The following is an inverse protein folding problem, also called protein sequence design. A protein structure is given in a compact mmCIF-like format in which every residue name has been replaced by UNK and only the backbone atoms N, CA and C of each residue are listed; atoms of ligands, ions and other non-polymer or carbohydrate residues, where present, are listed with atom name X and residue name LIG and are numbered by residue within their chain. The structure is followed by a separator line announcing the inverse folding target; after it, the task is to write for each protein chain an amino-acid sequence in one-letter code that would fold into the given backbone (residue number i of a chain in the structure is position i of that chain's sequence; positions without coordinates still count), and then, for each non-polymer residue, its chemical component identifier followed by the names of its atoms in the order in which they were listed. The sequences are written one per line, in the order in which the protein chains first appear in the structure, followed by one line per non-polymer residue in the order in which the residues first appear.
data_IF_702509216978
#
_entry.id   IF_702509216978
#
_cell.length_a   1.000
_cell.length_b   1.000
_cell.length_c   1.000
_cell.angle_alpha   90.00
_cell.angle_beta   90.00
_cell.angle_gamma   90.00
#
_symmetry.space_group_name_H-M   'P 1'
#
loop_
_entity.id
_entity.type
_entity.pdbx_description
1 polymer ?
#
# COMPACT_ATOMS: atom_id res chain seq x y z
N UNK A 1 16.79 -0.39 -5.91
CA UNK A 1 18.04 0.84 -5.09
C UNK A 1 18.09 1.56 -6.49
N UNK A 2 17.76 3.18 -6.23
CA UNK A 2 17.70 3.98 -7.21
C UNK A 2 18.98 4.95 -7.05
N UNK A 3 20.12 4.77 -7.83
CA UNK A 3 21.06 5.65 -8.19
C UNK A 3 20.89 7.05 -8.37
N UNK A 4 20.94 7.97 -7.30
CA UNK A 4 20.70 9.36 -7.56
C UNK A 4 22.22 9.92 -7.81
N UNK A 5 22.74 9.87 -9.72
CA UNK A 5 23.70 10.44 -9.65
C UNK A 5 23.85 11.95 -9.65
N UNK A 6 24.23 12.67 -9.01
CA UNK A 6 24.07 13.92 -8.79
C UNK A 6 25.37 14.63 -10.10
N UNK A 7 25.38 14.86 -10.86
CA UNK A 7 26.11 15.54 -11.91
C UNK A 7 26.58 16.86 -11.63
N UNK A 8 27.55 17.12 -10.83
CA UNK A 8 27.67 18.57 -10.81
C UNK A 8 28.06 19.29 -12.05
N UNK A 9 27.42 20.10 -12.82
CA UNK A 9 27.60 20.55 -13.97
C UNK A 9 27.95 21.96 -13.71
N UNK A 10 29.25 22.40 -13.47
CA UNK A 10 30.02 23.41 -14.13
C UNK A 10 29.48 24.36 -15.23
N UNK A 11 28.62 25.65 -14.48
CA UNK A 11 28.23 26.51 -15.69
C UNK A 11 29.70 27.26 -16.02
N UNK A 12 30.09 26.86 -17.24
CA UNK A 12 31.07 27.99 -17.74
C UNK A 12 29.79 28.51 -19.07
N UNK A 13 29.51 29.95 -18.92
CA UNK A 13 28.58 30.64 -19.37
C UNK A 13 29.64 30.93 -21.13
N UNK A 14 29.45 30.54 -22.22
CA UNK A 14 29.64 31.34 -23.25
C UNK A 14 28.43 31.84 -24.19
N UNK A 15 28.43 32.52 -24.88
CA UNK A 15 27.15 33.09 -25.71
C UNK A 15 26.51 32.10 -26.96
N UNK A 16 25.63 31.80 -27.69
CA UNK A 16 25.31 32.20 -28.59
C UNK A 16 23.67 31.42 -28.72
N UNK A 17 22.62 32.06 -29.72
CA UNK A 17 21.74 31.63 -30.22
C UNK A 17 20.52 31.02 -29.68
N UNK A 18 19.38 32.13 -29.74
CA UNK A 18 18.16 31.15 -28.85
C UNK A 18 17.77 30.82 -30.01
N UNK A 19 17.02 28.81 -30.29
CA UNK A 19 16.00 28.47 -30.94
C UNK A 19 15.12 28.02 -29.43
N UNK A 20 13.85 28.46 -29.27
CA UNK A 20 12.89 27.89 -28.75
C UNK A 20 12.46 26.71 -29.37
N UNK A 21 12.77 25.48 -28.94
CA UNK A 21 12.35 24.77 -28.85
C UNK A 21 11.35 24.32 -27.61
N UNK A 22 10.28 24.15 -27.46
CA UNK A 22 9.28 23.37 -27.19
C UNK A 22 9.31 21.15 -26.97
N UNK A 23 9.97 20.89 -25.97
CA UNK A 23 9.78 20.03 -25.65
C UNK A 23 8.60 19.66 -25.12
N UNK A 24 7.51 18.53 -25.78
CA UNK A 24 6.49 18.50 -24.76
C UNK A 24 6.84 17.05 -24.64
N UNK A 25 6.79 16.96 -23.38
CA UNK A 25 7.04 15.78 -22.39
C UNK A 25 5.96 15.27 -21.70
N UNK A 26 5.76 13.93 -22.41
CA UNK A 26 4.18 12.87 -21.69
C UNK A 26 4.00 12.64 -20.23
N UNK A 27 2.82 12.45 -20.10
CA UNK A 27 2.82 13.06 -18.49
C UNK A 27 3.19 11.81 -17.21
N UNK A 28 4.40 11.50 -17.21
CA UNK A 28 5.29 10.45 -16.17
C UNK A 28 5.96 11.03 -15.46
N UNK A 29 6.82 12.23 -15.61
CA UNK A 29 7.79 12.86 -15.28
C UNK A 29 7.08 14.14 -13.99
N UNK A 30 5.76 14.20 -13.60
CA UNK A 30 5.53 15.62 -13.03
C UNK A 30 5.50 15.81 -11.83
N UNK A 31 5.94 14.52 -11.07
CA UNK A 31 5.91 14.66 -9.68
C UNK A 31 7.70 14.97 -9.37
N UNK A 32 8.53 14.82 -9.89
CA UNK A 32 9.81 15.14 -10.00
C UNK A 32 10.55 16.75 -10.26
N UNK A 33 9.59 17.00 -11.00
CA UNK A 33 9.96 18.67 -11.50
C UNK A 33 9.60 19.51 -10.20
N UNK A 34 8.31 19.37 -9.40
CA UNK A 34 7.71 19.75 -8.50
C UNK A 34 8.69 20.21 -7.57
N UNK A 35 9.17 19.15 -6.87
CA UNK A 35 10.65 18.85 -6.36
C UNK A 35 11.88 19.70 -6.14
N UNK A 36 11.86 19.73 -7.52
CA UNK A 36 13.54 20.70 -7.79
C UNK A 36 12.85 21.72 -7.90
N UNK A 37 11.84 22.45 -8.69
CA UNK A 37 11.69 23.66 -8.45
C UNK A 37 11.34 24.32 -7.18
N UNK A 38 10.90 23.63 -5.83
CA UNK A 38 10.86 24.01 -4.86
C UNK A 38 12.26 24.49 -3.79
N UNK A 39 13.27 23.07 -4.12
CA UNK A 39 14.93 23.11 -4.22
C UNK A 39 15.67 24.58 -4.70
N UNK A 40 15.17 24.86 -5.72
CA UNK A 40 15.85 26.08 -6.67
C UNK A 40 15.21 27.24 -6.01
N UNK A 41 13.95 27.34 -5.69
CA UNK A 41 13.50 28.52 -4.51
C UNK A 41 14.21 28.40 -3.44
N UNK A 42 14.11 27.83 -2.58
CA UNK A 42 14.76 27.15 -1.41
C UNK A 42 16.58 27.78 -1.64
N UNK A 43 17.28 27.39 -2.49
CA UNK A 43 18.43 27.56 -2.81
C UNK A 43 18.61 29.30 -3.29
N UNK A 44 18.25 29.94 -3.91
CA UNK A 44 17.79 31.19 -4.04
C UNK A 44 17.33 31.92 -2.66
N UNK A 45 16.92 31.49 -2.07
CA UNK A 45 16.36 32.29 -0.62
C UNK A 45 17.56 32.24 0.22
N UNK A 46 17.91 30.96 -0.24
CA UNK A 46 19.43 31.15 0.89
C UNK A 46 20.91 31.59 0.60
N UNK A 47 20.63 32.07 -0.05
CA UNK A 47 22.03 33.06 -0.97
C UNK A 47 21.92 34.57 -0.63
N UNK A 48 20.63 35.10 -0.11
CA UNK A 48 20.86 36.05 0.60
C UNK A 48 21.62 35.90 1.43
N UNK A 49 21.33 35.06 2.58
CA UNK A 49 21.47 34.91 3.99
C UNK A 49 22.94 34.04 4.29
N UNK A 50 24.23 35.16 4.54
CA UNK A 50 25.14 34.82 4.90
C UNK A 50 25.13 34.15 6.10
N UNK A 51 24.73 32.76 5.87
CA UNK A 51 25.15 31.82 7.41
C UNK A 51 26.05 31.40 7.68
N UNK A 52 26.83 31.07 8.85
CA UNK A 52 27.90 30.39 8.93
C UNK A 52 28.55 29.06 8.59
N UNK A 53 29.45 28.53 7.89
CA UNK A 53 29.78 27.50 7.10
C UNK A 53 29.30 26.20 7.47
N UNK A 54 29.34 26.24 8.94
CA UNK A 54 28.73 25.32 9.64
C UNK A 54 26.72 24.74 9.86
N UNK A 55 26.51 25.95 9.61
CA UNK A 55 24.46 26.14 9.83
C UNK A 55 24.55 25.08 7.90
N UNK A 56 25.05 25.54 6.55
CA UNK A 56 24.92 24.59 6.13
C UNK A 56 25.05 23.47 6.00
N UNK A 57 26.30 23.13 6.75
CA UNK A 57 26.52 21.58 6.53
C UNK A 57 25.74 20.79 7.50
N UNK A 58 24.65 21.57 8.39
CA UNK A 58 24.06 20.52 9.36
C UNK A 58 22.60 20.92 8.35
N UNK A 59 22.49 21.47 8.00
CA UNK A 59 21.01 21.58 7.44
C UNK A 59 20.93 20.73 6.13
N UNK A 60 21.87 20.95 5.40
CA UNK A 60 22.14 19.48 4.23
C UNK A 60 22.50 18.14 4.93
N UNK A 61 22.95 17.57 6.11
CA UNK A 61 22.82 16.70 6.80
C UNK A 61 21.23 15.93 7.05
N UNK A 62 20.91 17.07 7.42
CA UNK A 62 19.40 17.09 8.19
C UNK A 62 18.12 16.55 6.84
N UNK A 63 18.39 17.44 5.61
CA UNK A 63 17.63 16.93 4.46
C UNK A 63 18.35 15.97 4.14
N UNK A 64 19.06 15.63 3.85
CA UNK A 64 19.75 14.21 3.22
C UNK A 64 19.12 12.81 4.03
N UNK A 65 19.10 13.19 5.25
CA UNK A 65 18.02 11.94 6.46
C UNK A 65 16.92 11.62 6.42
N UNK A 66 16.02 13.32 5.69
CA UNK A 66 15.34 12.90 5.18
C UNK A 66 14.38 12.32 4.25
N UNK A 67 15.66 12.06 3.18
CA UNK A 67 15.30 11.58 1.76
C UNK A 67 15.51 9.86 1.73
N UNK A 68 16.12 9.35 2.73
CA UNK A 68 16.29 7.57 3.05
C UNK A 68 15.00 7.44 3.35
N UNK A 69 14.07 6.99 1.83
CA UNK A 69 12.74 6.90 0.99
C UNK A 69 12.74 4.93 1.79
N UNK A 70 11.85 5.24 2.87
CA UNK A 70 11.33 3.75 3.14
C UNK A 70 10.88 2.95 2.13
N UNK A 71 11.79 2.19 1.30
CA UNK A 71 10.77 0.77 0.52
C UNK A 71 10.04 0.59 1.09
N UNK A 72 8.52 0.78 0.76
CA UNK A 72 7.59 0.05 1.22
C UNK A 72 7.64 -1.52 0.97
N UNK A 73 8.51 -3.04 1.92
CA UNK A 73 8.74 -4.44 1.89
C UNK A 73 6.97 -4.51 1.90
N UNK A 74 6.78 -5.56 0.77
CA UNK A 74 5.46 -6.63 1.47
C UNK A 74 5.97 -8.02 2.18
N UNK A 75 5.32 -7.94 3.40
CA UNK A 75 5.82 -9.15 4.16
C UNK A 75 4.11 -9.87 4.25
N UNK A 76 4.92 -11.31 4.37
CA UNK A 76 3.68 -12.15 4.60
C UNK A 76 3.25 -11.94 5.86
N UNK A 77 1.61 -12.33 6.55
CA UNK A 77 1.12 -12.29 7.87
C UNK A 77 0.68 -13.10 7.86
N UNK A 78 0.88 -13.97 9.35
CA UNK A 78 0.17 -14.83 9.72
C UNK A 78 -1.40 -14.24 10.70
N UNK A 79 -2.30 -15.23 10.53
CA UNK A 79 -3.33 -15.05 11.57
C UNK A 79 -3.08 -13.86 12.53
N UNK A 80 -2.57 -14.63 13.37
CA UNK A 80 -1.95 -14.02 14.75
C UNK A 80 -1.08 -12.73 14.61
N UNK A 81 -1.24 -12.15 13.29
CA UNK A 81 -0.47 -10.59 13.08
C UNK A 81 -0.93 -10.08 12.67
N UNK A 82 -2.47 -9.73 13.32
CA UNK A 82 -3.69 -8.79 12.79
C UNK A 82 -3.77 -8.60 14.63
N UNK A 83 -4.01 -7.16 14.91
CA UNK A 83 -4.44 -6.49 16.26
C UNK A 83 -5.87 -6.82 16.54
N UNK A 84 -6.56 -6.05 15.05
CA UNK A 84 -8.53 -5.61 15.80
C UNK A 84 -8.51 -5.81 14.26
N UNK A 85 -8.86 -7.10 13.36
CA UNK A 85 -9.34 -7.07 11.89
C UNK A 85 -10.61 -6.90 11.79
N UNK A 86 -11.15 -6.52 10.84
CA UNK A 86 -12.67 -6.62 10.63
C UNK A 86 -12.62 -7.77 9.86
N UNK A 87 -13.52 -9.01 10.51
CA UNK A 87 -13.42 -10.07 9.99
C UNK A 87 -14.99 -10.10 9.27
N UNK A 88 -14.86 -11.13 8.03
CA UNK A 88 -16.02 -11.51 7.36
C UNK A 88 -15.70 -13.12 7.11
N UNK A 89 -16.84 -13.60 7.44
CA UNK A 89 -17.17 -15.34 7.64
C UNK A 89 -17.65 -15.99 6.00
N UNK A 90 -17.96 -14.51 5.43
CA UNK A 90 -19.04 -15.55 4.51
C UNK A 90 -20.48 -16.06 4.20
N UNK A 91 -20.91 -16.62 6.05
CA UNK A 91 -22.30 -17.09 6.41
C UNK A 91 -23.15 -16.33 5.91
N UNK A 92 -23.24 -15.41 5.94
CA UNK A 92 -24.89 -14.59 5.74
C UNK A 92 -24.32 -14.13 3.99
N UNK A 93 -23.24 -14.87 3.14
CA UNK A 93 -23.39 -14.82 1.91
C UNK A 93 -24.20 -14.86 1.00
N UNK A 94 -25.27 -14.14 0.04
CA UNK A 94 -25.93 -14.22 -0.45
C UNK A 94 -25.49 -15.31 -1.61
N UNK A 95 -26.66 -16.11 -2.69
CA UNK A 95 -26.14 -17.26 -3.41
C UNK A 95 -25.66 -15.47 -4.56
N UNK A 96 -24.70 -15.93 -5.46
CA UNK A 96 -24.45 -15.48 -6.56
C UNK A 96 -23.39 -14.30 -6.23
N UNK A 97 -22.97 -13.26 -7.31
CA UNK A 97 -21.82 -12.08 -6.69
C UNK A 97 -22.72 -11.39 -5.97
N UNK A 98 -21.10 -11.00 -4.40
CA UNK A 98 -21.34 -10.72 -3.54
C UNK A 98 -21.03 -8.88 -3.76
N UNK A 99 -21.08 -8.55 -4.90
CA UNK A 99 -19.87 -7.28 -4.94
C UNK A 99 -20.93 -6.24 -4.08
N UNK A 100 -21.72 -6.03 -3.95
CA UNK A 100 -22.50 -4.77 -2.62
C UNK A 100 -22.26 -4.95 -1.39
N UNK A 101 -22.51 -6.55 -0.38
CA UNK A 101 -23.16 -6.52 0.06
C UNK A 101 -22.20 -6.70 1.62
N UNK A 102 -21.05 -6.49 1.39
CA UNK A 102 -19.89 -6.41 2.65
C UNK A 102 -19.72 -4.37 2.49
N UNK A 103 -20.12 -4.12 1.75
CA UNK A 103 -19.91 -2.70 1.64
C UNK A 103 -20.29 -1.53 3.13
N UNK A 104 -21.32 -2.22 3.93
CA UNK A 104 -21.18 -1.67 4.97
C UNK A 104 -19.64 -2.47 5.89
N UNK A 105 -19.20 -3.00 5.90
CA UNK A 105 -18.27 -3.42 6.90
C UNK A 105 -16.63 -2.83 5.99
N UNK A 106 -16.97 -1.92 4.91
CA UNK A 106 -16.15 -1.33 4.62
C UNK A 106 -15.10 -1.70 3.70
N UNK A 107 -15.38 -2.87 3.07
CA UNK A 107 -14.83 -3.51 1.56
C UNK A 107 -15.98 -3.85 0.28
N UNK A 108 -15.80 -4.14 -1.04
CA UNK A 108 -16.59 -4.22 -2.38
C UNK A 108 -16.05 -5.13 -2.76
N UNK A 109 -16.57 -6.27 -3.00
CA UNK A 109 -15.92 -7.15 -3.67
C UNK A 109 -16.45 -7.56 -5.40
N UNK A 110 -15.52 -7.90 -5.79
CA UNK A 110 -15.42 -7.95 -7.53
C UNK A 110 -15.14 -9.13 -8.11
N UNK A 111 -15.72 -9.78 -8.78
CA UNK A 111 -15.86 -11.35 -9.18
C UNK A 111 -15.31 -12.08 -7.97
N UNK A 112 -16.11 -12.15 -6.99
CA UNK A 112 -16.55 -13.12 -6.11
C UNK A 112 -18.28 -13.20 -5.69
N UNK A 113 -18.33 -14.76 -5.67
CA UNK A 113 -19.27 -15.32 -5.06
C UNK A 113 -19.78 -15.96 -4.57
N UNK A 114 -20.90 -15.67 -3.68
CA UNK A 114 -21.15 -16.97 -2.12
C UNK A 114 -21.69 -17.68 -2.65
N UNK A 115 -21.27 -19.16 -2.49
CA UNK A 115 -21.32 -20.20 -2.26
C UNK A 115 -21.40 -21.28 -1.43
N UNK A 116 -22.34 -22.12 -1.34
CA UNK A 116 -22.18 -23.46 -0.37
C UNK A 116 -21.06 -24.10 -1.05
N UNK A 117 -19.59 -24.06 -0.81
CA UNK A 117 -18.50 -24.94 -0.72
C UNK A 117 -18.07 -25.49 0.50
N UNK A 118 -18.03 -26.76 0.30
CA UNK A 118 -17.61 -27.48 1.38
C UNK A 118 -15.91 -26.28 2.08
N UNK A 119 -15.91 -25.88 3.11
CA UNK A 119 -14.69 -25.26 3.62
C UNK A 119 -13.68 -26.32 4.15
N UNK A 120 -13.00 -26.40 3.63
CA UNK A 120 -11.61 -27.70 3.49
C UNK A 120 -10.98 -27.54 4.36
N UNK A 121 -10.25 -25.94 5.15
CA UNK A 121 -9.89 -26.14 6.22
C UNK A 121 -9.41 -25.32 7.19
N UNK A 122 -10.54 -23.88 7.14
CA UNK A 122 -10.53 -22.59 8.52
C UNK A 122 -11.01 -24.23 9.84
N UNK A 123 -11.48 -25.55 9.32
CA UNK A 123 -12.01 -26.47 10.25
C UNK A 123 -13.65 -26.12 10.55
N UNK A 124 -14.36 -24.99 10.26
CA UNK A 124 -15.40 -25.00 10.53
C UNK A 124 -16.52 -25.51 10.16
N UNK A 125 -16.47 -26.93 9.18
CA UNK A 125 -17.47 -27.62 8.55
C UNK A 125 -17.93 -27.26 7.36
N UNK A 126 -18.83 -27.29 6.54
CA UNK A 126 -19.69 -26.89 5.53
C UNK A 126 -19.92 -25.14 5.99
N UNK A 127 -19.18 -24.61 5.89
CA UNK A 127 -19.79 -22.99 5.89
C UNK A 127 -20.23 -22.31 4.06
N UNK A 128 -20.80 -21.43 3.92
CA UNK A 128 -20.54 -20.23 2.48
C UNK A 128 -19.04 -19.85 2.68
N UNK A 129 -18.23 -19.84 1.00
CA UNK A 129 -17.51 -18.97 1.34
C UNK A 129 -17.44 -18.22 0.17
N UNK A 130 -16.42 -17.20 0.02
CA UNK A 130 -16.52 -16.47 -1.48
C UNK A 130 -15.73 -16.68 -2.27
N UNK A 131 -16.09 -17.57 -4.02
CA UNK A 131 -15.77 -17.73 -4.58
C UNK A 131 -15.38 -17.04 -6.63
N UNK A 132 -14.07 -17.46 -6.78
CA UNK A 132 -14.18 -16.80 -8.23
C UNK A 132 -14.39 -17.58 -9.34
N UNK A 133 -15.29 -18.89 -9.21
CA UNK A 133 -16.24 -19.39 -9.92
C UNK A 133 -17.72 -19.92 -9.58
N UNK A 134 -17.74 -19.04 -10.53
CA UNK A 134 -19.38 -18.79 -10.93
C UNK A 134 -19.72 -19.30 -12.28
N UNK A 135 -20.82 -19.16 -12.98
CA UNK A 135 -21.43 -19.39 -14.00
C UNK A 135 -20.75 -18.64 -15.70
N UNK A 136 -19.27 -18.55 -15.71
CA UNK A 136 -18.49 -18.01 -16.20
C UNK A 136 -17.30 -18.45 -17.46
N UNK A 137 -17.17 -18.18 -18.57
CA UNK A 137 -15.75 -19.30 -19.07
C UNK A 137 -15.05 -18.55 -18.29
N UNK A 138 -13.70 -19.53 -17.83
CA UNK A 138 -12.78 -18.64 -17.16
C UNK A 138 -13.10 -18.13 -15.64
N UNK A 139 -11.86 -18.12 -14.97
CA UNK A 139 -12.11 -18.13 -13.63
C UNK A 139 -11.27 -16.55 -13.45
N UNK A 140 -11.79 -15.58 -13.21
CA UNK A 140 -11.46 -14.63 -13.41
C UNK A 140 -10.64 -14.28 -11.81
N UNK A 141 -9.75 -13.01 -11.85
CA UNK A 141 -9.20 -12.42 -10.58
C UNK A 141 -10.38 -12.11 -9.69
N UNK A 142 -9.97 -12.58 -8.05
CA UNK A 142 -10.80 -11.34 -7.51
C UNK A 142 -10.38 -10.35 -7.21
N UNK A 143 -10.97 -9.82 -6.57
CA UNK A 143 -10.53 -8.33 -6.03
C UNK A 143 -11.61 -7.60 -4.86
N UNK A 144 -10.78 -7.16 -3.45
CA UNK A 144 -11.26 -6.88 -2.35
C UNK A 144 -11.04 -5.25 -2.35
N UNK A 145 -11.62 -4.23 -3.15
CA UNK A 145 -12.45 -2.96 -3.02
C UNK A 145 -12.39 -2.29 -1.32
N UNK A 146 -11.31 -1.60 -0.88
CA UNK A 146 -11.56 -1.06 0.59
C UNK A 146 -12.06 0.49 0.45
N UNK A 147 -12.67 0.70 1.54
CA UNK A 147 -13.40 2.17 1.53
C UNK A 147 -12.38 3.46 2.19
N UNK A 148 -11.35 2.73 2.89
CA UNK A 148 -10.23 3.14 3.78
C UNK A 148 -8.81 2.39 3.26
N UNK A 149 -8.26 3.22 3.59
CA UNK A 149 -6.57 2.59 2.86
C UNK A 149 -6.25 1.54 4.12
N UNK A 150 -5.86 0.31 3.99
CA UNK A 150 -5.73 -0.65 4.47
C UNK A 150 -4.22 -1.36 4.35
N UNK A 151 -3.63 -1.71 5.90
CA UNK A 151 -2.23 -1.97 5.91
C UNK A 151 -2.22 -3.85 5.93
N UNK A 152 -3.30 -4.54 6.50
CA UNK A 152 -2.98 -6.01 6.44
C UNK A 152 -4.39 -6.24 5.65
N UNK A 153 -3.92 -7.46 5.06
CA UNK A 153 -4.94 -8.26 4.71
C UNK A 153 -5.01 -9.56 4.33
N UNK A 154 -5.79 -10.80 4.63
CA UNK A 154 -5.39 -11.83 4.87
C UNK A 154 -7.23 -12.99 4.95
N UNK A 155 -7.04 -14.02 4.58
CA UNK A 155 -8.25 -14.95 4.26
C UNK A 155 -7.59 -16.51 4.24
N UNK A 156 -8.35 -16.86 4.63
CA UNK A 156 -7.87 -19.00 4.09
C UNK A 156 -8.51 -19.19 2.82
N UNK A 157 -7.59 -19.72 2.06
CA UNK A 157 -7.65 -19.95 0.21
C UNK A 157 -7.77 -21.57 0.17
N UNK A 158 -8.70 -22.00 -0.79
CA UNK A 158 -8.50 -23.31 -0.82
C UNK A 158 -8.31 -22.95 -2.56
N UNK A 159 -7.28 -23.70 -3.05
CA UNK A 159 -7.19 -23.63 -4.65
C UNK A 159 -6.94 -25.12 -5.25
N UNK A 160 -6.91 -25.34 -6.65
CA UNK A 160 -6.66 -26.28 -6.87
C UNK A 160 -4.97 -26.90 -6.55
N UNK A 161 -5.00 -28.28 -6.78
CA UNK A 161 -3.67 -28.75 -6.43
C UNK A 161 -2.98 -27.94 -7.85
N UNK A 162 -1.54 -27.59 -7.40
CA UNK A 162 -0.82 -26.86 -8.60
C UNK A 162 -0.54 -25.73 -9.19
N UNK A 163 -2.19 -24.88 -8.50
CA UNK A 163 -2.61 -23.33 -8.58
C UNK A 163 -1.35 -22.94 -7.54
N UNK A 164 -1.01 -21.70 -7.92
CA UNK A 164 -0.71 -20.96 -6.70
C UNK A 164 -1.05 -19.57 -6.63
N UNK A 165 -1.37 -18.69 -5.39
CA UNK A 165 -2.02 -17.79 -5.33
C UNK A 165 -1.44 -16.31 -5.28
N UNK A 166 -0.92 -15.71 -6.10
CA UNK A 166 -0.47 -14.35 -5.83
C UNK A 166 -1.43 -12.79 -5.34
N UNK A 167 -1.63 -12.44 -4.23
CA UNK A 167 -2.24 -11.09 -3.89
C UNK A 167 -1.21 -9.93 -4.00
N UNK A 168 -1.86 -9.17 -5.12
CA UNK A 168 -1.36 -7.90 -5.62
C UNK A 168 -2.13 -6.92 -4.71
N UNK A 169 -1.13 -5.95 -3.70
CA UNK A 169 -1.56 -4.56 -3.64
C UNK A 169 -1.77 -3.73 -4.14
N UNK A 170 -2.93 -2.51 -4.18
CA UNK A 170 -2.93 -1.10 -5.20
C UNK A 170 -3.36 -0.42 -4.03
N UNK A 171 -3.16 0.93 -4.76
CA UNK A 171 -3.36 2.40 -4.17
C UNK A 171 -3.31 2.93 -5.66
N UNK A 172 -4.68 3.30 -5.72
CA UNK A 172 -5.43 3.76 -6.74
C UNK A 172 -4.98 3.03 -8.30
N UNK A 173 -4.49 3.46 -8.63
CA UNK A 173 -3.83 2.12 -10.03
C UNK A 173 -2.24 1.91 -9.80
N UNK A 174 -1.87 3.15 -8.55
CA UNK A 174 -0.33 2.54 -8.46
C UNK A 174 -0.23 0.56 -8.01
N UNK A 175 0.32 -0.19 -8.32
CA UNK A 175 1.25 -1.12 -7.40
C UNK A 175 1.87 -1.09 -6.25
N UNK A 176 1.84 -1.53 -5.02
CA UNK A 176 2.43 -0.87 -3.77
C UNK A 176 3.46 -1.92 -3.58
N UNK A 177 2.58 -3.42 -4.11
CA UNK A 177 3.78 -4.66 -3.79
C UNK A 177 2.82 -5.92 -4.41
N UNK A 178 3.14 -6.89 -4.11
CA UNK A 178 2.86 -8.32 -4.19
C UNK A 178 3.20 -9.71 -3.40
N UNK A 179 2.26 -10.84 -2.80
CA UNK A 179 3.12 -11.72 -2.32
C UNK A 179 2.67 -12.57 -3.22
N UNK A 180 3.51 -13.72 -3.19
CA UNK A 180 3.46 -15.34 -3.68
C UNK A 180 3.16 -16.08 -3.02
N UNK A 181 2.35 -17.18 -2.51
CA UNK A 181 2.27 -18.47 -1.97
C UNK A 181 1.92 -19.34 -2.77
N UNK A 182 2.71 -20.52 -2.39
CA UNK A 182 2.84 -21.95 -2.62
C UNK A 182 1.38 -22.38 -1.70
N UNK A 183 -0.11 -21.97 -2.90
CA UNK A 183 -0.95 -23.28 -2.16
C UNK A 183 -0.63 -24.64 -3.00
N UNK A 184 -0.17 -24.78 -3.57
CA UNK A 184 -0.13 -26.20 -3.98
C UNK A 184 0.74 -27.27 -3.10
N UNK A 185 0.26 -28.16 -2.87
CA UNK A 185 0.87 -29.39 -1.47
C UNK A 185 0.77 -28.82 -0.30
N UNK A 186 -0.08 -28.60 0.29
CA UNK A 186 -0.48 -28.26 2.03
C UNK A 186 -1.81 -28.37 2.34
N UNK A 187 -3.22 -28.72 1.67
CA UNK A 187 -4.14 -29.39 2.41
C UNK A 187 -5.35 -29.44 1.02
N UNK A 188 -5.42 -30.86 1.46
CA UNK A 188 -7.20 -31.09 1.91
C UNK A 188 -7.00 -30.45 3.26
N UNK A 189 -7.74 -28.99 2.80
CA UNK A 189 -7.33 -28.35 4.64
C UNK A 189 -7.20 -26.48 4.09
N UNK A 190 -7.33 -26.46 2.76
CA UNK A 190 -6.85 -25.11 2.37
C UNK A 190 -5.72 -24.38 3.47
N UNK A 191 -5.20 -22.91 3.17
CA UNK A 191 -4.08 -22.22 4.07
C UNK A 191 -4.36 -20.75 4.17
N UNK A 192 -3.87 -20.32 5.04
CA UNK A 192 -4.17 -19.47 5.55
C UNK A 192 -2.84 -18.23 4.92
N UNK A 193 -3.38 -17.11 4.17
CA UNK A 193 -2.96 -16.19 2.83
C UNK A 193 -2.81 -14.50 3.79
N UNK A 194 -1.80 -13.89 4.25
CA UNK A 194 -1.95 -12.55 4.69
C UNK A 194 -0.58 -11.73 3.71
N UNK A 195 -1.05 -10.45 3.87
CA UNK A 195 -0.04 -9.55 3.63
C UNK A 195 -0.29 -7.82 4.71
N UNK A 196 0.97 -7.73 4.33
CA UNK A 196 1.06 -6.24 5.25
C UNK A 196 1.79 -5.84 4.35
N UNK A 197 1.24 -4.39 3.89
CA UNK A 197 2.10 -3.16 3.47
C UNK A 197 1.84 -2.06 4.02
N UNK A 198 3.19 -1.56 4.78
CA UNK A 198 3.24 -0.32 5.38
C UNK A 198 2.53 1.01 5.11
N UNK A 199 2.67 0.97 3.55
CA UNK A 199 2.67 1.85 2.93
C UNK A 199 1.00 2.53 2.53
N UNK A 200 0.15 1.02 3.01
CA UNK A 200 -1.02 1.13 3.30
C UNK A 200 -1.71 1.02 1.31
N UNK A 201 -3.01 0.49 1.18
CA UNK A 201 -3.46 0.06 0.04
C UNK A 201 -5.19 0.52 -0.21
N UNK A 202 -5.64 0.34 -0.73
CA UNK A 202 -7.27 0.85 -0.74
C UNK A 202 -7.51 -0.78 -1.78
N UNK A 203 -6.78 -1.49 -2.64
CA UNK A 203 -7.27 -2.41 -3.48
C UNK A 203 -6.64 -3.71 -3.28
N UNK A 204 -6.65 -5.23 -3.36
CA UNK A 204 -6.21 -6.09 -3.47
C UNK A 204 -6.63 -6.85 -4.98
N UNK A 205 -5.75 -7.24 -5.35
CA UNK A 205 -6.61 -8.44 -6.56
C UNK A 205 -5.81 -9.75 -5.53
N UNK A 206 -6.59 -11.15 -6.10
CA UNK A 206 -6.71 -12.40 -5.62
C UNK A 206 -6.13 -13.12 -7.00
N UNK A 207 -5.34 -13.27 -7.33
CA UNK A 207 -4.58 -13.87 -8.46
C UNK A 207 -4.21 -15.51 -8.31
N UNK A 208 -4.89 -16.35 -8.64
CA UNK A 208 -4.89 -17.51 -8.43
C UNK A 208 -4.41 -17.79 -9.95
N UNK A 209 -3.25 -18.88 -10.31
CA UNK A 209 -2.69 -19.20 -11.76
C UNK A 209 -1.90 -20.59 -11.79
N UNK A 210 -2.12 -21.24 -12.18
CA UNK A 210 -1.17 -22.41 -12.18
C UNK A 210 -1.83 -23.77 -13.46
N UNK A 211 -1.63 -24.61 -13.56
CA UNK A 211 -1.64 -25.79 -14.83
C UNK A 211 -3.32 -26.47 -14.59
N UNK A 212 -4.04 -25.99 -13.68
CA UNK A 212 -5.56 -26.38 -13.63
C UNK A 212 -6.81 -25.48 -14.27
N UNK A 213 -6.62 -24.58 -13.50
CA UNK A 213 -7.44 -23.20 -14.17
C UNK A 213 -7.74 -22.13 -13.13
N UNK A 214 -7.26 -22.16 -12.19
CA UNK A 214 -7.32 -20.84 -11.43
C UNK A 214 -8.76 -20.35 -9.92
N UNK A 215 -8.98 -21.54 -10.59
CA UNK A 215 -10.44 -21.23 -9.24
C UNK A 215 -9.45 -21.41 -8.06
N UNK A 216 -10.73 -20.74 -6.85
CA UNK A 216 -10.56 -20.58 -5.54
C UNK A 216 -11.58 -20.22 -4.80
N UNK A 217 -11.64 -20.68 -3.34
CA UNK A 217 -12.32 -20.31 -2.97
C UNK A 217 -11.62 -19.60 -1.02
N UNK A 218 -12.18 -18.55 -0.84
CA UNK A 218 -12.37 -18.05 0.25
C UNK A 218 -12.96 -17.65 1.39
N UNK A 219 -12.63 -17.93 2.61
CA UNK A 219 -13.29 -17.84 3.88
C UNK A 219 -12.04 -16.76 4.91
N UNK A 220 -12.77 -16.14 5.95
CA UNK A 220 -12.67 -15.62 7.16
C UNK A 220 -11.75 -14.66 6.70
N UNK A 221 -12.26 -13.44 6.06
CA UNK A 221 -11.65 -12.43 5.40
C UNK A 221 -11.00 -11.42 5.74
N UNK A 222 -9.81 -11.01 6.15
CA UNK A 222 -9.98 -10.75 7.45
C UNK A 222 -9.03 -9.35 7.36
N UNK A 223 -9.04 -8.12 7.35
CA UNK A 223 -8.34 -6.72 6.96
C UNK A 223 -8.68 -5.71 8.39
N UNK A 224 -7.27 -5.16 8.25
CA UNK A 224 -6.85 -4.17 9.21
C UNK A 224 -6.21 -2.92 8.68
N UNK A 225 -6.98 -1.80 8.81
CA UNK A 225 -6.50 -0.43 8.46
C UNK A 225 -5.25 0.04 9.24
N UNK A 226 -4.26 1.00 8.80
CA UNK A 226 -3.95 1.66 9.46
C UNK A 226 -3.93 2.24 10.49
N UNK A 227 -3.51 1.83 11.45
CA UNK A 227 -3.09 2.59 12.92
C UNK A 227 -2.68 4.07 12.75
N UNK A 228 -3.66 5.04 12.04
CA UNK A 228 -2.83 6.24 12.23
C UNK A 228 -2.49 6.73 13.74
N UNK A 229 -0.84 6.74 13.75
CA UNK A 229 -0.64 7.19 14.85
C UNK A 229 -1.28 8.92 15.03
N UNK A 230 -1.98 8.77 16.12
CA UNK A 230 -2.18 10.03 17.06
C UNK A 230 -1.92 11.07 15.52
N UNK A 231 -2.50 12.17 15.38
CA UNK A 231 -1.84 12.73 14.53
C UNK A 231 -0.69 13.75 15.39
N UNK A 232 0.65 14.07 14.54
CA UNK A 232 1.59 14.32 15.12
C UNK A 232 1.52 15.61 15.37
N UNK A 233 0.33 16.44 15.06
CA UNK A 233 -0.48 17.43 15.49
C UNK A 233 -0.63 17.77 16.66
N UNK A 234 -1.44 16.32 17.34
CA UNK A 234 -1.36 16.62 18.95
C UNK A 234 0.07 16.65 19.54
N UNK A 235 0.96 15.68 19.06
CA UNK A 235 2.41 15.63 19.66
C UNK A 235 3.00 17.39 19.23
N UNK A 236 2.83 17.51 18.40
CA UNK A 236 3.37 19.09 18.26
C UNK A 236 2.85 20.31 18.67
N UNK A 237 1.14 20.24 19.15
CA UNK A 237 0.47 21.12 20.22
C UNK A 237 0.72 20.74 21.21
N UNK A 238 1.38 19.64 21.97
CA UNK A 238 2.10 19.81 23.04
C UNK A 238 3.32 19.79 23.22
N UNK A 239 4.47 19.78 22.42
CA UNK A 239 5.22 20.33 22.19
C UNK A 239 5.73 21.92 22.28
N UNK A 240 4.75 22.94 21.11
CA UNK A 240 4.36 23.95 21.21
C UNK A 240 3.87 24.47 22.81
N UNK A 241 2.60 24.10 23.22
CA UNK A 241 1.86 24.59 24.39
C UNK A 241 3.25 24.36 25.81
N UNK A 242 4.16 23.71 25.62
CA UNK A 242 5.48 23.11 26.78
C UNK A 242 6.23 24.43 26.28
N UNK A 243 6.89 24.39 25.26
CA UNK A 243 7.75 25.49 24.58
C UNK A 243 7.08 27.20 25.09
N UNK A 244 5.49 27.03 24.56
CA UNK A 244 5.32 28.62 25.36
C UNK A 244 5.20 28.51 26.68
N UNK A 245 5.21 27.80 27.26
CA UNK A 245 5.59 27.34 29.07
C UNK A 245 6.56 27.89 29.59
N UNK A 246 7.62 27.56 28.82
CA UNK A 246 8.92 27.47 29.28
C UNK A 246 9.03 28.99 28.94
N UNK A 247 8.75 29.41 27.95
CA UNK A 247 9.43 31.15 27.14
C UNK A 247 8.75 31.64 28.41
N UNK A 248 7.27 31.43 28.70
CA UNK A 248 6.81 32.85 30.13
C UNK A 248 8.02 32.64 31.47
N UNK A 249 8.33 31.66 31.60
CA UNK A 249 8.65 31.34 32.79
C UNK A 249 10.27 32.18 32.93
N UNK A 250 10.77 32.25 31.98
CA UNK A 250 12.22 33.08 31.96
C UNK A 250 12.13 34.44 31.89
N UNK A 251 11.28 35.34 32.16
CA UNK A 251 10.67 36.35 32.57
C UNK A 251 10.67 36.96 33.43
N UNK A 252 10.77 35.87 34.70
CA UNK A 252 10.49 36.81 35.97
C UNK A 252 11.76 36.56 36.54
#
# INVERSE_FOLDING_TARGET
MCLIVITTSCLVSNELGWHKKCLFFSDGWQFHLSAAFVLMRLIRQLRSFQPDHQMIKTLVLAFAALCTSFQASAAPVGVAGFDSPTLIDFNDAPSGLINTFYVGNGVKFVNLSGTYSYDTGTGSGASKSATNFFDVPGFPNGEALFSNLMVRAGFFITANDADDTTVYAYKGATLVGFETFNTSGNGVGGSFVGVEFTSGFDRIVIDTFGPVNGAFAIDDFRFEAASVPEPTSLALLGLGAAGFGFTRLRKK
#
